data_IF_277577885086
#
_entry.id   IF_277577885086
#
_cell.length_a   1.000
_cell.length_b   1.000
_cell.length_c   1.000
_cell.angle_alpha   90.00
_cell.angle_beta   90.00
_cell.angle_gamma   90.00
#
_symmetry.space_group_name_H-M   'P 1'
#
loop_
_entity.id
_entity.type
_entity.pdbx_description
1 polymer ?
#
# COMPACT_ATOMS: atom_id res chain seq x y z
N UNK A 1 3.62 -7.21 -12.72
CA UNK A 1 2.57 -7.69 -13.02
C UNK A 1 1.71 -8.32 -11.68
N UNK A 2 2.16 -8.15 -10.83
CA UNK A 2 1.24 -8.09 -9.15
C UNK A 2 0.27 -6.79 -9.70
N UNK A 3 0.91 -5.63 -10.30
CA UNK A 3 0.43 -4.13 -10.60
C UNK A 3 -0.56 -4.66 -11.50
N UNK A 4 -0.14 -5.16 -12.71
CA UNK A 4 -1.24 -5.55 -13.82
C UNK A 4 -2.33 -6.24 -13.11
N UNK A 5 -2.06 -7.62 -12.46
CA UNK A 5 -3.23 -8.35 -11.94
C UNK A 5 -3.87 -7.63 -11.33
N UNK A 6 -3.66 -6.42 -10.31
CA UNK A 6 -4.14 -5.54 -9.46
C UNK A 6 -5.14 -4.30 -9.95
N UNK A 7 -4.31 -3.56 -10.97
CA UNK A 7 -4.98 -2.79 -11.60
C UNK A 7 -5.83 -3.31 -12.67
N UNK A 8 -5.80 -4.55 -12.97
CA UNK A 8 -6.75 -4.89 -14.46
C UNK A 8 -8.38 -5.58 -13.62
N UNK A 9 -8.51 -5.42 -12.35
CA UNK A 9 -9.32 -6.79 -11.70
C UNK A 9 -9.86 -5.45 -10.60
N UNK A 10 -10.90 -5.81 -10.33
CA UNK A 10 -11.77 -4.84 -9.13
C UNK A 10 -10.97 -5.67 -8.10
N UNK A 11 -11.45 -4.75 -6.93
CA UNK A 11 -11.22 -5.08 -5.94
C UNK A 11 -12.07 -6.66 -5.15
N UNK A 12 -13.47 -6.43 -5.44
CA UNK A 12 -13.81 -7.75 -4.68
C UNK A 12 -13.44 -8.80 -5.73
N UNK A 13 -12.96 -8.44 -7.01
CA UNK A 13 -12.70 -9.76 -7.70
C UNK A 13 -11.21 -10.04 -6.61
N UNK A 14 -10.29 -9.16 -6.68
CA UNK A 14 -9.40 -9.64 -6.16
C UNK A 14 -9.60 -10.61 -4.54
N UNK A 15 -9.92 -10.07 -3.82
CA UNK A 15 -10.47 -10.43 -2.58
C UNK A 15 -11.09 -11.91 -2.45
N UNK A 16 -11.99 -12.29 -3.55
CA UNK A 16 -12.60 -13.79 -3.56
C UNK A 16 -11.78 -14.47 -4.31
N UNK A 17 -10.88 -13.97 -5.26
CA UNK A 17 -9.43 -14.77 -5.84
C UNK A 17 -8.58 -15.07 -4.68
N UNK A 18 -8.27 -14.14 -3.84
CA UNK A 18 -7.03 -14.65 -2.37
C UNK A 18 -7.99 -15.75 -1.68
N UNK A 19 -9.13 -15.75 -1.09
CA UNK A 19 -9.86 -16.64 -0.23
C UNK A 19 -9.63 -17.92 -1.26
N UNK A 20 -9.59 -18.35 -2.66
CA UNK A 20 -9.98 -19.10 -3.09
C UNK A 20 -8.24 -19.94 -3.96
N UNK A 21 -7.28 -18.74 -3.50
CA UNK A 21 -6.09 -19.56 -3.90
C UNK A 21 -5.38 -19.24 -2.72
N UNK A 22 -5.76 -19.47 -1.09
CA UNK A 22 -5.29 -19.65 0.01
C UNK A 22 -4.97 -20.71 0.60
N UNK A 23 -5.90 -21.54 0.13
CA UNK A 23 -5.64 -23.00 0.60
C UNK A 23 -4.60 -23.73 0.13
N UNK A 24 -4.81 -23.91 -1.42
CA UNK A 24 -3.94 -24.26 -2.54
C UNK A 24 -2.72 -23.49 -2.09
N UNK A 25 -2.06 -22.74 -1.71
CA UNK A 25 -1.11 -21.71 -1.43
C UNK A 25 -0.01 -22.55 0.35
N UNK A 26 -1.32 -23.12 1.02
CA UNK A 26 -1.19 -23.79 1.84
C UNK A 26 -0.78 -24.65 1.59
N UNK A 27 -1.11 -25.82 1.04
CA UNK A 27 -0.58 -26.87 0.52
C UNK A 27 0.38 -27.40 0.03
N UNK A 28 1.04 -26.21 -0.67
CA UNK A 28 2.39 -25.84 -1.48
C UNK A 28 3.82 -25.60 -0.52
N UNK A 29 3.19 -24.55 0.45
CA UNK A 29 4.05 -24.29 1.10
C UNK A 29 4.37 -25.14 2.58
N UNK A 30 6.04 -25.21 2.43
CA UNK A 30 6.44 -26.42 3.23
C UNK A 30 6.31 -26.72 4.85
N UNK A 31 6.03 -25.38 5.61
CA UNK A 31 5.60 -24.79 6.97
C UNK A 31 4.33 -26.21 6.84
N UNK A 32 4.06 -26.98 8.69
CA UNK A 32 2.67 -27.58 8.71
C UNK A 32 2.05 -26.52 8.84
N UNK A 33 0.39 -27.01 8.26
CA UNK A 33 -0.60 -26.34 8.78
C UNK A 33 -0.93 -26.12 9.87
N UNK A 34 -1.27 -24.32 10.46
CA UNK A 34 -1.31 -23.86 11.90
C UNK A 34 -0.13 -23.19 12.05
N UNK A 35 1.22 -23.53 11.27
CA UNK A 35 2.13 -22.45 11.47
C UNK A 35 2.35 -21.22 11.03
N UNK A 36 2.55 -20.10 11.21
CA UNK A 36 2.50 -18.42 10.60
C UNK A 36 3.80 -18.71 9.81
N UNK A 37 3.20 -18.20 8.40
CA UNK A 37 4.33 -18.18 7.35
C UNK A 37 5.63 -17.29 7.57
N UNK A 38 6.92 -17.72 7.49
CA UNK A 38 8.28 -16.76 7.47
C UNK A 38 7.98 -16.01 6.77
N UNK A 39 7.68 -14.73 6.74
CA UNK A 39 7.59 -13.81 5.52
C UNK A 39 8.51 -13.26 4.79
N UNK A 40 9.97 -13.87 5.03
CA UNK A 40 11.44 -13.10 4.30
C UNK A 40 11.28 -14.57 3.79
N UNK A 41 10.83 -15.71 3.70
CA UNK A 41 11.57 -16.57 2.77
C UNK A 41 10.62 -16.77 2.12
N UNK A 42 9.95 -16.31 1.43
CA UNK A 42 8.62 -15.84 0.67
C UNK A 42 8.69 -14.85 -0.01
N UNK A 43 8.80 -13.51 0.60
CA UNK A 43 9.08 -12.39 -0.13
C UNK A 43 10.26 -12.35 -1.29
N UNK A 44 11.27 -13.10 -1.08
CA UNK A 44 12.77 -13.62 -1.73
C UNK A 44 12.34 -15.06 -2.54
N UNK A 45 11.52 -15.83 -2.77
CA UNK A 45 11.15 -16.90 -3.23
C UNK A 45 11.66 -16.86 -4.48
N UNK A 46 12.01 -18.23 -5.04
CA UNK A 46 12.41 -18.31 -6.78
C UNK A 46 10.51 -18.02 -7.10
N UNK A 47 10.04 -18.62 -6.80
CA UNK A 47 8.85 -18.99 -7.45
C UNK A 47 8.46 -17.41 -7.53
N UNK A 48 8.08 -16.74 -8.65
CA UNK A 48 7.63 -15.58 -8.70
C UNK A 48 6.15 -15.50 -7.95
N UNK A 49 5.28 -16.65 -9.03
CA UNK A 49 3.65 -16.73 -8.29
C UNK A 49 3.68 -16.70 -6.88
N UNK A 50 4.15 -17.39 -5.93
CA UNK A 50 4.13 -17.32 -4.63
C UNK A 50 4.69 -15.95 -3.85
N UNK A 51 5.52 -15.02 -4.22
CA UNK A 51 6.16 -13.88 -4.01
C UNK A 51 4.70 -13.17 -3.92
N UNK A 52 4.46 -13.22 -5.93
CA UNK A 52 2.81 -12.85 -5.91
C UNK A 52 1.71 -12.49 -4.71
N UNK A 53 1.34 -13.43 -4.54
CA UNK A 53 0.09 -14.19 -3.66
C UNK A 53 0.46 -13.17 -1.73
N UNK A 54 2.14 -13.42 -1.92
CA UNK A 54 2.49 -12.72 -0.56
C UNK A 54 1.88 -11.17 -0.43
N UNK A 55 2.56 -10.74 -1.49
CA UNK A 55 2.39 -9.36 -1.51
C UNK A 55 0.87 -8.49 -1.63
N UNK A 56 0.36 -9.42 -3.05
CA UNK A 56 -1.14 -8.98 -2.95
C UNK A 56 -2.28 -9.51 -1.43
N UNK A 57 -1.49 -10.36 -0.43
CA UNK A 57 -2.27 -10.18 1.06
C UNK A 57 -2.24 -9.01 1.83
N UNK A 58 -0.74 -8.73 1.73
CA UNK A 58 -0.22 -7.03 2.23
C UNK A 58 -1.53 -6.42 2.08
N UNK A 59 -1.38 -6.56 0.86
CA UNK A 59 -1.23 -5.00 -0.11
C UNK A 59 -3.03 -4.83 0.04
N UNK A 60 -4.19 -5.80 -0.26
CA UNK A 60 -5.15 -6.42 0.16
C UNK A 60 -5.80 -6.15 1.59
N UNK A 61 -4.98 -6.58 2.19
CA UNK A 61 -5.29 -6.31 3.53
C UNK A 61 -5.32 -4.90 4.30
N UNK A 62 -4.20 -4.01 3.31
CA UNK A 62 -4.06 -2.10 3.34
C UNK A 62 -5.34 -1.87 2.99
N UNK A 63 -5.72 -2.31 1.55
CA UNK A 63 -6.31 -1.36 1.14
C UNK A 63 -8.04 -1.58 0.87
N UNK A 64 -8.60 -2.87 2.03
CA UNK A 64 -9.32 -3.03 2.21
C UNK A 64 -9.87 -3.03 3.94
N UNK A 65 -8.64 -2.58 4.37
CA UNK A 65 -8.80 -2.77 5.94
C UNK A 65 -9.55 -3.95 6.98
N UNK A 66 -8.51 -5.05 5.79
CA UNK A 66 -9.26 -6.34 6.62
C UNK A 66 -7.75 -7.08 7.10
N UNK A 67 -7.84 -8.14 8.03
CA UNK A 67 -7.03 -8.79 8.16
C UNK A 67 -6.48 -9.59 7.07
N UNK A 68 -4.86 -9.83 7.00
CA UNK A 68 -4.15 -10.93 6.17
C UNK A 68 -5.00 -11.71 6.35
N UNK A 69 -4.77 -12.87 5.13
CA UNK A 69 -5.47 -14.39 5.10
C UNK A 69 -4.68 -15.01 5.33
N UNK A 70 -3.52 -14.66 5.49
CA UNK A 70 -2.47 -15.71 6.58
C UNK A 70 -1.50 -14.61 7.44
N UNK A 71 -1.90 -15.88 8.74
CA UNK A 71 -0.61 -15.60 9.39
C UNK A 71 0.90 -15.49 9.18
N UNK A 72 1.60 -14.39 9.55
CA UNK A 72 2.52 -14.43 9.25
C UNK A 72 3.56 -14.01 10.20
N UNK A 73 5.08 -14.55 10.49
CA UNK A 73 6.00 -14.28 11.19
C UNK A 73 7.02 -13.45 10.67
N UNK A 74 7.88 -12.39 11.29
CA UNK A 74 8.48 -11.80 10.79
C UNK A 74 9.46 -11.15 11.74
N UNK A 75 10.63 -11.96 11.34
CA UNK A 75 12.17 -11.03 12.32
C UNK A 75 12.87 -9.98 11.07
N UNK A 76 12.34 -8.58 11.23
CA UNK A 76 13.25 -7.83 10.51
C UNK A 76 14.42 -7.36 10.89
N UNK A 77 15.30 -7.59 11.98
CA UNK A 77 16.11 -7.54 12.30
C UNK A 77 17.51 -8.17 11.40
N UNK A 78 17.27 -8.93 10.46
CA UNK A 78 18.41 -9.83 10.55
C UNK A 78 18.89 -9.63 8.89
N UNK A 79 17.32 -9.40 8.03
CA UNK A 79 17.45 -9.34 6.92
C UNK A 79 18.15 -8.00 6.10
N UNK A 80 19.07 -9.13 5.23
CA UNK A 80 20.23 -8.18 4.49
C UNK A 80 19.74 -8.23 3.12
N UNK A 81 18.57 -6.84 2.55
CA UNK A 81 18.23 -7.06 1.55
C UNK A 81 19.11 -6.78 0.84
N UNK A 82 20.26 -6.43 0.76
CA UNK A 82 21.06 -6.15 -0.26
C UNK A 82 21.35 -7.59 -1.23
N UNK A 83 20.95 -8.55 -0.45
CA UNK A 83 21.50 -9.91 -1.21
C UNK A 83 20.63 -10.29 -2.05
N UNK A 84 19.14 -9.36 -2.14
CA UNK A 84 18.43 -10.12 -2.78
C UNK A 84 17.99 -8.86 -4.21
N UNK A 85 18.65 -9.63 -5.17
CA UNK A 85 18.78 -8.54 -6.25
C UNK A 85 17.60 -8.55 -7.53
N UNK A 86 16.22 -9.86 -6.88
CA UNK A 86 15.06 -10.04 -7.96
C UNK A 86 13.78 -9.88 -7.46
N UNK A 87 13.96 -8.68 -6.31
CA UNK A 87 12.75 -8.52 -5.43
C UNK A 87 11.41 -7.59 -6.38
N UNK A 88 10.54 -7.74 -5.40
CA UNK A 88 9.15 -6.71 -6.33
C UNK A 88 9.23 -5.35 -6.68
N UNK A 89 10.13 -4.83 -6.10
CA UNK A 89 10.33 -3.52 -5.90
C UNK A 89 11.22 -3.35 -8.10
N UNK A 90 11.65 -3.93 -8.53
CA UNK A 90 12.20 -3.96 -9.84
C UNK A 90 10.81 -3.70 -10.54
N UNK A 91 9.72 -5.12 -10.71
CA UNK A 91 8.36 -4.78 -11.60
C UNK A 91 7.10 -4.58 -11.24
N UNK A 92 7.25 -4.26 -10.08
CA UNK A 92 5.51 -3.85 -9.02
C UNK A 92 5.73 -2.12 -8.46
N UNK A 93 6.99 -1.50 -8.58
CA UNK A 93 7.29 -0.78 -7.97
C UNK A 93 6.83 -0.55 -6.22
N UNK A 94 6.69 -1.17 -5.59
CA UNK A 94 6.62 -1.19 -4.37
C UNK A 94 8.08 -1.72 -3.65
N UNK A 95 9.29 -1.01 -2.92
CA UNK A 95 10.20 -1.47 -2.33
C UNK A 95 9.98 -2.28 -1.16
N UNK A 96 10.57 -3.52 -1.72
CA UNK A 96 10.39 -4.89 -0.46
C UNK A 96 10.29 -4.77 0.95
N UNK A 97 11.80 -3.73 1.39
CA UNK A 97 12.05 -3.62 2.99
C UNK A 97 10.17 -2.86 3.14
N UNK A 98 9.51 -1.48 2.61
CA UNK A 98 7.88 -0.95 2.81
C UNK A 98 6.98 -2.34 2.99
N UNK A 99 7.26 -3.33 1.95
CA UNK A 99 6.58 -4.59 1.93
C UNK A 99 6.32 -5.54 3.35
N UNK A 100 7.52 -5.56 3.72
CA UNK A 100 7.77 -5.89 4.98
C UNK A 100 7.45 -4.58 6.05
N UNK A 101 7.40 -3.91 6.15
CA UNK A 101 7.38 -3.26 7.08
C UNK A 101 5.51 -2.94 7.20
N UNK A 102 4.72 -3.08 6.04
CA UNK A 102 3.30 -2.96 5.88
C UNK A 102 2.85 -4.37 6.15
N UNK A 103 3.35 -5.16 6.11
CA UNK A 103 2.86 -6.24 6.90
C UNK A 103 2.97 -6.67 8.95
N UNK A 104 4.03 -6.09 8.85
CA UNK A 104 4.56 -5.63 9.79
C UNK A 104 3.35 -4.94 11.29
N UNK A 105 3.18 -3.84 9.98
CA UNK A 105 2.09 -2.99 10.61
C UNK A 105 0.80 -3.30 10.49
N UNK A 106 0.16 -3.87 9.69
CA UNK A 106 -1.01 -4.78 9.44
C UNK A 106 -0.89 -5.82 10.61
N UNK A 107 -0.42 -6.67 11.35
CA UNK A 107 0.07 -7.50 11.84
C UNK A 107 -0.09 -6.55 13.58
N UNK A 108 0.21 -5.38 13.30
CA UNK A 108 0.48 -5.03 15.00
C UNK A 108 -1.26 -4.57 15.22
N UNK A 109 -1.75 -3.76 13.50
CA UNK A 109 -2.85 -3.27 13.44
C UNK A 109 -3.95 -4.17 14.13
N UNK A 110 -3.90 -5.37 13.92
CA UNK A 110 -5.19 -6.05 14.15
C UNK A 110 -4.65 -7.15 15.68
N UNK A 111 -3.84 -7.44 16.03
CA UNK A 111 -3.32 -8.06 17.17
C UNK A 111 -3.27 -7.24 18.60
N UNK A 112 -3.24 -5.60 18.56
CA UNK A 112 -2.76 -4.62 19.13
C UNK A 112 -3.69 -3.12 19.13
N UNK A 113 -4.91 -3.88 18.88
CA UNK A 113 -6.34 -2.73 18.15
C UNK A 113 -6.35 -1.54 19.20
N UNK A 114 -6.06 -1.86 20.15
CA UNK A 114 -6.44 -1.13 21.78
C UNK A 114 -5.15 -0.21 22.22
N UNK A 115 -3.69 -0.67 22.05
CA UNK A 115 -2.90 -0.02 22.08
C UNK A 115 -1.35 -0.13 21.79
N UNK A 116 -0.51 0.47 21.08
CA UNK A 116 0.39 -0.17 20.35
C UNK A 116 1.20 0.94 21.16
N UNK A 117 2.39 0.24 21.60
CA UNK A 117 3.63 1.08 22.19
C UNK A 117 4.33 2.14 21.18
N UNK A 118 4.88 3.40 22.16
CA UNK A 118 5.53 4.33 21.36
C UNK A 118 6.76 3.84 21.03
N UNK A 119 7.27 3.05 21.50
CA UNK A 119 8.39 2.98 21.53
C UNK A 119 8.51 1.81 19.98
N UNK A 120 7.71 1.28 19.39
CA UNK A 120 7.38 0.75 18.57
C UNK A 120 7.23 1.87 17.38
N UNK A 121 6.09 2.38 17.90
CA UNK A 121 6.04 3.50 17.02
C UNK A 121 7.45 4.42 16.50
N UNK A 122 7.73 4.61 17.38
CA UNK A 122 9.44 5.40 16.96
C UNK A 122 10.36 4.35 16.50
N UNK A 123 10.62 2.66 16.78
CA UNK A 123 11.07 2.43 15.86
C UNK A 123 10.48 2.30 14.51
N UNK A 124 9.30 2.04 14.21
CA UNK A 124 8.77 2.01 12.82
C UNK A 124 9.11 3.58 11.91
N UNK A 125 8.46 4.55 12.43
CA UNK A 125 9.03 5.84 12.28
C UNK A 125 10.77 6.20 11.70
N UNK A 126 11.86 5.52 12.68
CA UNK A 126 13.21 5.71 12.29
C UNK A 126 13.65 4.86 11.21
N UNK A 127 13.11 3.74 10.88
CA UNK A 127 12.79 2.88 9.96
C UNK A 127 12.25 3.26 8.94
N UNK A 128 11.29 4.08 8.61
CA UNK A 128 11.41 4.58 7.18
C UNK A 128 11.74 6.08 7.29
N UNK A 129 12.77 6.59 8.13
CA UNK A 129 13.14 7.69 8.08
C UNK A 129 14.77 7.67 7.30
N UNK A 130 15.56 6.00 7.87
CA UNK A 130 16.36 5.74 7.82
C UNK A 130 16.29 4.83 6.32
N UNK A 131 15.39 4.83 5.53
CA UNK A 131 15.07 4.28 4.14
C UNK A 131 15.87 4.55 2.83
N UNK A 132 16.87 4.26 2.74
CA UNK A 132 17.67 4.51 1.75
C UNK A 132 17.24 4.25 0.13
N UNK A 133 16.67 4.96 -0.48
CA UNK A 133 16.19 4.76 -2.27
C UNK A 133 17.08 3.75 -2.61
N UNK A 134 16.83 2.71 -3.44
CA UNK A 134 17.64 1.45 -4.16
C UNK A 134 17.80 2.01 -5.14
N UNK A 135 19.45 2.69 -5.32
CA UNK A 135 19.42 3.36 -6.80
C UNK A 135 19.93 2.34 -7.43
N UNK A 136 18.95 2.29 -8.90
CA UNK A 136 19.12 1.25 -10.05
C UNK A 136 20.02 1.91 -11.36
N UNK A 137 21.01 1.18 -11.94
CA UNK A 137 22.07 1.08 -12.97
C UNK A 137 21.31 1.05 -14.18
N UNK A 138 20.23 1.97 -14.63
CA UNK A 138 19.73 2.00 -15.85
C UNK A 138 20.46 2.92 -16.67
N UNK A 139 20.82 3.03 -17.81
CA UNK A 139 21.35 3.88 -18.99
C UNK A 139 20.21 4.97 -19.34
N UNK A 140 18.88 4.53 -18.89
CA UNK A 140 17.97 5.68 -19.21
C UNK A 140 18.13 6.50 -17.94
N UNK A 141 18.61 8.12 -17.44
CA UNK A 141 18.38 8.44 -16.80
C UNK A 141 16.60 8.75 -16.45
N UNK A 142 15.56 8.73 -17.30
CA UNK A 142 14.09 8.78 -17.11
C UNK A 142 13.42 7.72 -16.36
N UNK A 143 13.69 6.50 -16.09
CA UNK A 143 13.63 5.34 -15.83
C UNK A 143 14.55 5.46 -14.39
N UNK A 144 15.50 5.79 -14.35
CA UNK A 144 16.37 6.28 -12.75
C UNK A 144 15.12 7.03 -12.06
N UNK A 145 14.89 8.43 -12.56
CA UNK A 145 13.98 9.53 -11.74
C UNK A 145 12.39 8.83 -11.32
N UNK A 146 12.15 8.15 -12.62
CA UNK A 146 10.73 7.78 -11.89
C UNK A 146 10.71 6.93 -11.22
N UNK A 147 11.59 6.22 -10.52
CA UNK A 147 11.74 5.11 -9.57
C UNK A 147 12.10 5.95 -8.38
N UNK A 148 12.79 6.81 -8.33
CA UNK A 148 13.32 7.38 -7.18
C UNK A 148 11.57 8.12 -6.63
N UNK A 149 10.85 8.67 -7.73
CA UNK A 149 9.56 9.59 -7.35
C UNK A 149 8.62 8.43 -6.65
N UNK A 150 8.87 7.09 -7.31
CA UNK A 150 7.66 5.87 -6.52
C UNK A 150 7.93 5.80 -5.31
N UNK A 151 9.77 5.39 -5.03
CA UNK A 151 10.32 5.41 -3.59
C UNK A 151 9.96 6.31 -2.70
N UNK A 152 9.98 7.23 -2.98
CA UNK A 152 9.96 8.57 -2.47
C UNK A 152 8.12 9.02 -1.75
N UNK A 153 7.29 8.06 -2.53
CA UNK A 153 5.73 8.27 -2.87
C UNK A 153 5.02 7.54 -1.84
N UNK A 154 5.97 6.09 -2.00
CA UNK A 154 5.96 5.13 -0.88
C UNK A 154 6.14 5.39 0.15
N UNK A 155 7.61 5.84 0.33
CA UNK A 155 7.66 6.70 1.43
C UNK A 155 6.56 7.53 2.59
N UNK A 156 6.68 8.83 1.55
CA UNK A 156 5.42 9.39 2.43
C UNK A 156 4.07 8.37 2.61
N UNK A 157 3.34 7.69 1.97
CA UNK A 157 2.57 6.80 2.37
C UNK A 157 2.87 6.08 3.85
N UNK A 158 4.08 5.42 3.60
CA UNK A 158 4.12 4.60 5.02
C UNK A 158 3.97 5.44 6.15
N UNK A 159 4.68 6.94 6.39
CA UNK A 159 4.42 8.15 7.47
C UNK A 159 2.60 8.21 7.41
N UNK A 160 1.66 8.30 6.63
CA UNK A 160 0.53 8.54 6.59
C UNK A 160 0.12 7.27 7.41
N UNK A 161 0.01 6.23 6.57
CA UNK A 161 0.08 4.75 7.48
C UNK A 161 0.12 4.51 9.10
N UNK A 162 1.24 5.16 8.59
CA UNK A 162 2.11 4.76 10.61
C UNK A 162 0.99 5.95 10.93
N UNK A 163 0.85 6.97 11.23
CA UNK A 163 0.02 7.89 11.90
C UNK A 163 -1.39 7.40 11.95
N UNK A 164 -2.26 7.45 10.75
CA UNK A 164 -3.39 7.07 10.55
C UNK A 164 -3.63 5.97 10.52
N UNK A 165 -3.41 4.93 10.25
CA UNK A 165 -3.70 3.57 9.98
C UNK A 165 -3.62 2.86 11.34
N UNK A 166 -1.87 3.29 11.72
CA UNK A 166 -1.57 2.35 13.02
C UNK A 166 -1.54 3.45 14.27
N UNK A 167 -1.40 4.11 14.41
CA UNK A 167 -1.50 4.90 15.87
C UNK A 167 -2.89 5.30 15.71
N UNK A 168 -3.78 5.73 14.70
CA UNK A 168 -5.41 6.11 14.72
C UNK A 168 -5.24 7.62 14.98
N UNK A 169 -3.99 8.08 14.36
CA UNK A 169 -4.29 9.92 13.70
C UNK A 169 -5.31 9.99 12.84
N UNK A 170 -5.83 11.36 12.61
CA UNK A 170 -6.87 12.02 11.65
C UNK A 170 -5.99 12.50 10.96
N UNK A 171 -6.65 13.05 9.29
CA UNK A 171 -6.06 13.37 8.10
C UNK A 171 -5.61 15.62 8.69
N UNK A 172 -6.26 15.81 9.95
CA UNK A 172 -5.55 17.22 10.41
C UNK A 172 -4.41 17.05 11.43
N UNK A 173 -4.14 15.95 11.85
CA UNK A 173 -2.40 15.60 12.71
C UNK A 173 -1.07 16.21 11.65
N UNK A 174 -0.45 16.88 12.13
CA UNK A 174 0.30 17.61 11.67
C UNK A 174 1.65 17.05 11.07
N UNK A 175 1.81 15.57 11.35
CA UNK A 175 2.60 14.28 10.59
C UNK A 175 1.72 13.81 9.72
N UNK A 176 0.67 13.76 9.66
CA UNK A 176 0.17 13.44 8.19
C UNK A 176 0.40 14.77 7.17
N UNK A 177 -0.38 15.59 7.75
CA UNK A 177 -0.45 16.87 6.63
C UNK A 177 0.99 16.91 6.30
N UNK A 178 2.56 16.69 7.11
CA UNK A 178 3.46 16.96 6.14
C UNK A 178 3.93 16.02 5.79
N UNK A 179 3.25 14.75 5.67
CA UNK A 179 3.75 13.58 4.71
C UNK A 179 2.79 13.96 3.55
N UNK A 180 1.86 13.83 3.27
CA UNK A 180 0.94 14.32 2.19
C UNK A 180 1.29 15.56 1.23
N UNK A 181 2.05 16.55 2.25
CA UNK A 181 2.00 17.57 1.37
C UNK A 181 3.41 17.68 1.00
N UNK A 182 4.51 16.64 1.33
CA UNK A 182 5.48 15.85 0.83
C UNK A 182 5.17 14.83 -0.23
N UNK A 183 4.03 14.24 -0.65
CA UNK A 183 3.42 13.58 -1.22
C UNK A 183 3.52 14.30 -2.64
N UNK A 184 2.32 15.28 -2.42
CA UNK A 184 1.62 15.90 -3.24
C UNK A 184 2.33 16.33 -4.02
N UNK A 185 3.90 17.52 -3.14
CA UNK A 185 4.88 17.95 -4.13
C UNK A 185 5.74 16.88 -4.81
N UNK A 186 5.91 15.75 -4.57
CA UNK A 186 6.33 14.96 -5.55
C UNK A 186 5.33 14.38 -6.69
N UNK A 187 4.54 14.20 -6.42
CA UNK A 187 3.82 14.51 -7.98
C UNK A 187 3.59 15.26 -8.66
N UNK A 188 2.98 16.64 -8.41
CA UNK A 188 2.88 17.96 -8.85
C UNK A 188 4.28 18.38 -9.85
N UNK A 189 5.41 17.64 -9.49
CA UNK A 189 6.81 17.87 -10.21
C UNK A 189 6.96 17.01 -10.87
N UNK A 190 6.16 15.97 -11.18
CA UNK A 190 6.59 14.79 -11.88
C UNK A 190 5.23 14.66 -13.06
N UNK A 191 5.86 14.57 -14.62
CA UNK A 191 5.17 15.02 -15.71
C UNK A 191 4.26 13.39 -15.54
N UNK A 192 2.62 13.70 -15.79
CA UNK A 192 1.44 12.78 -15.48
C UNK A 192 1.62 11.88 -16.89
N UNK A 193 1.82 10.73 -16.62
CA UNK A 193 1.32 9.75 -17.54
C UNK A 193 1.93 8.13 -16.92
N UNK A 194 1.13 7.18 -18.14
CA UNK A 194 1.14 5.96 -17.24
C UNK A 194 2.74 5.47 -16.59
N UNK A 195 3.87 5.93 -16.79
CA UNK A 195 5.15 6.16 -15.87
C UNK A 195 5.07 7.45 -15.31
N UNK A 196 5.23 7.76 -14.17
CA UNK A 196 5.18 7.05 -12.87
C UNK A 196 3.53 6.64 -12.74
N UNK A 197 2.70 6.89 -12.83
CA UNK A 197 1.12 6.99 -12.40
C UNK A 197 0.23 5.48 -12.04
N UNK A 198 1.33 4.91 -13.13
CA UNK A 198 0.58 3.28 -12.92
C UNK A 198 0.99 3.20 -11.65
N UNK A 199 2.58 2.73 -11.22
CA UNK A 199 2.86 2.40 -9.68
C UNK A 199 2.49 2.99 -8.81
N UNK A 200 2.04 4.00 -8.97
CA UNK A 200 1.51 4.96 -8.04
C UNK A 200 0.05 4.96 -7.65
N UNK A 201 -0.94 4.27 -8.18
CA UNK A 201 -2.56 3.79 -7.86
C UNK A 201 -2.37 3.32 -6.57
N UNK A 202 -2.06 2.64 -5.92
CA UNK A 202 -2.10 2.37 -4.70
C UNK A 202 -1.40 3.17 -3.78
N UNK A 203 -0.36 3.94 -3.64
CA UNK A 203 -0.24 5.05 -2.34
C UNK A 203 -0.84 5.64 -3.20
N UNK A 204 -1.28 6.14 -4.05
CA UNK A 204 -2.60 7.26 -4.48
C UNK A 204 -3.37 7.48 -3.69
N UNK A 205 -4.26 6.00 -4.06
CA UNK A 205 -5.34 5.40 -3.23
C UNK A 205 -6.01 5.71 -2.04
N UNK A 206 -4.38 5.31 -1.04
CA UNK A 206 -4.43 5.36 0.66
C UNK A 206 -3.60 6.63 1.04
N UNK A 207 -3.01 7.61 0.35
CA UNK A 207 -2.26 8.26 1.03
C UNK A 207 -3.18 9.82 0.72
N UNK A 208 -4.40 9.47 -0.28
CA UNK A 208 -5.63 10.30 -0.55
C UNK A 208 -6.98 10.48 0.37
N UNK A 209 -6.82 9.02 0.99
CA UNK A 209 -7.44 9.23 2.44
C UNK A 209 -7.55 10.64 3.53
N UNK A 210 -5.86 11.02 3.24
CA UNK A 210 -5.31 12.32 4.39
C UNK A 210 -5.87 13.69 3.36
N UNK A 211 -6.10 13.52 2.42
CA UNK A 211 -6.63 14.67 1.61
C UNK A 211 -7.62 15.21 2.01
N UNK A 212 -7.64 16.38 2.54
CA UNK A 212 -8.26 17.71 3.00
C UNK A 212 -8.24 18.86 1.97
N UNK A 213 -7.70 19.47 1.55
CA UNK A 213 -8.14 20.38 0.75
C UNK A 213 -8.26 20.17 -0.65
N UNK A 214 -8.85 20.63 -1.76
CA UNK A 214 -9.41 20.20 -2.74
C UNK A 214 -8.45 20.32 -3.75
N UNK A 215 -7.47 21.06 -3.86
CA UNK A 215 -6.31 21.22 -4.34
C UNK A 215 -5.82 19.85 -4.75
N UNK A 216 -5.35 19.14 -3.20
CA UNK A 216 -4.97 18.04 -3.38
C UNK A 216 -5.57 16.88 -3.61
N UNK A 217 -6.44 17.08 -3.58
CA UNK A 217 -7.90 15.97 -3.98
C UNK A 217 -7.92 15.89 -5.67
N UNK A 218 -8.07 17.13 -5.89
CA UNK A 218 -8.09 17.39 -7.50
C UNK A 218 -6.80 16.78 -8.39
N UNK A 219 -5.60 17.04 -7.55
CA UNK A 219 -4.08 16.26 -8.16
C UNK A 219 -4.62 14.94 -8.06
N UNK A 220 -4.49 14.35 -7.30
CA UNK A 220 -4.89 12.98 -6.91
C UNK A 220 -6.19 12.30 -7.71
N UNK A 221 -6.85 13.15 -7.86
CA UNK A 221 -8.50 12.66 -9.06
C UNK A 221 -7.78 12.77 -10.52
N UNK A 222 -7.04 13.94 -10.72
CA UNK A 222 -6.49 13.77 -11.99
C UNK A 222 -5.76 12.77 -12.70
N UNK A 223 -4.80 11.98 -11.64
CA UNK A 223 -3.60 11.12 -11.95
C UNK A 223 -4.28 9.54 -12.06
N UNK A 224 -4.98 9.65 -11.43
CA UNK A 224 -5.78 8.49 -10.92
C UNK A 224 -6.71 7.85 -12.61
N UNK A 225 -7.55 9.07 -12.88
CA UNK A 225 -8.10 9.40 -13.83
C UNK A 225 -6.93 9.22 -15.45
N UNK A 226 -5.99 9.94 -14.95
CA UNK A 226 -4.90 9.98 -16.45
C UNK A 226 -4.42 8.53 -16.83
N UNK A 227 -4.86 7.41 -15.34
CA UNK A 227 -4.63 5.61 -15.67
C UNK A 227 -5.63 4.95 -16.17
N UNK A 228 -4.91 4.81 -17.86
CA UNK A 228 -6.34 3.86 -18.78
C UNK A 228 -7.25 2.92 -17.88
N UNK A 229 -6.88 2.42 -17.15
CA UNK A 229 -7.79 1.25 -16.44
C UNK A 229 -8.78 1.95 -15.26
N UNK A 230 -8.46 3.28 -15.14
CA UNK A 230 -9.59 4.10 -14.43
C UNK A 230 -11.08 4.31 -15.28
N UNK A 231 -11.06 4.37 -16.50
CA UNK A 231 -12.23 4.51 -17.27
C UNK A 231 -13.17 3.00 -17.28
N UNK A 232 -12.52 1.87 -16.98
CA UNK A 232 -12.67 1.09 -17.13
C UNK A 232 -13.35 -0.02 -15.81
N UNK A 233 -14.86 0.11 -15.49
CA UNK A 233 -15.72 -0.33 -14.52
C UNK A 233 -14.75 -1.80 -14.32
N UNK A 234 -15.19 -2.02 -12.95
CA UNK A 234 -14.27 -3.51 -12.27
C UNK A 234 -13.17 -3.29 -12.61
N UNK A 235 -12.13 -2.37 -12.58
CA UNK A 235 -10.64 -2.08 -12.04
C UNK A 235 -10.68 -1.81 -10.88
N UNK A 236 -9.37 -1.97 -10.58
CA UNK A 236 -9.14 -1.36 -9.26
C UNK A 236 -8.84 0.03 -9.11
N UNK A 237 -8.74 0.75 -10.22
CA UNK A 237 -8.20 2.58 -10.23
C UNK A 237 -9.43 2.65 -10.45
N UNK A 238 -10.76 2.35 -10.64
CA UNK A 238 -11.83 2.75 -11.13
C UNK A 238 -12.66 2.63 -9.53
N UNK A 239 -12.43 1.35 -9.05
CA UNK A 239 -12.87 1.18 -7.58
C UNK A 239 -12.23 1.92 -6.58
N UNK A 240 -10.88 2.54 -6.52
CA UNK A 240 -10.28 3.10 -5.84
C UNK A 240 -10.16 4.89 -5.93
N UNK A 241 -10.67 4.97 -6.75
CA UNK A 241 -11.41 6.60 -7.46
C UNK A 241 -12.34 6.79 -6.57
N UNK A 242 -13.48 5.93 -6.70
CA UNK A 242 -14.96 5.74 -6.02
C UNK A 242 -14.81 5.83 -4.82
N UNK A 243 -14.00 4.99 -4.09
CA UNK A 243 -13.79 4.86 -2.41
C UNK A 243 -13.40 6.28 -1.91
N UNK A 244 -12.13 6.60 -2.42
CA UNK A 244 -11.84 8.42 -2.44
C UNK A 244 -12.51 9.13 -2.31
N UNK A 245 -13.41 9.54 -3.28
CA UNK A 245 -14.88 10.41 -3.80
C UNK A 245 -15.80 9.71 -2.29
N UNK A 246 -16.10 8.76 -1.95
CA UNK A 246 -17.01 8.54 -1.06
C UNK A 246 -16.21 8.65 0.64
N UNK A 247 -14.90 8.51 0.89
CA UNK A 247 -14.00 9.36 2.08
C UNK A 247 -14.45 10.43 1.60
N UNK A 248 -13.71 11.11 0.87
CA UNK A 248 -14.06 12.86 0.77
C UNK A 248 -15.83 12.86 1.03
N UNK A 249 -16.20 12.73 0.16
CA UNK A 249 -17.78 13.31 0.65
C UNK A 249 -18.58 12.69 1.86
N UNK A 250 -17.74 12.07 2.26
CA UNK A 250 -18.74 11.70 3.90
C UNK A 250 -18.08 12.71 4.89
N UNK A 251 -16.27 12.72 4.86
CA UNK A 251 -15.81 13.49 5.43
C UNK A 251 -16.53 15.14 5.24
N UNK A 252 -16.59 15.68 4.60
CA UNK A 252 -16.86 16.75 4.42
C UNK A 252 -18.78 16.90 5.07
N UNK A 253 -19.54 16.06 4.81
CA UNK A 253 -20.85 16.22 4.80
C UNK A 253 -20.61 16.12 6.07
N UNK A 254 -19.89 15.72 6.97
CA UNK A 254 -19.83 15.43 8.65
C UNK A 254 -19.03 16.51 9.32
N UNK A 255 -18.60 17.21 8.31
CA UNK A 255 -17.52 18.51 8.91
C UNK A 255 -16.36 18.14 9.54
N UNK A 256 -15.98 16.75 9.46
CA UNK A 256 -14.50 16.52 10.35
C UNK A 256 -13.63 15.84 9.53
N UNK A 257 -12.42 15.71 10.31
CA UNK A 257 -11.43 15.17 9.13
C UNK A 257 -11.30 13.87 9.06
N UNK A 258 -10.76 13.02 8.09
CA UNK A 258 -11.31 11.65 7.74
C UNK A 258 -10.34 11.01 8.82
N UNK A 259 -10.42 9.31 9.12
CA UNK A 259 -9.92 8.91 9.68
C UNK A 259 -9.21 7.85 9.03
N UNK A 260 -8.40 6.68 9.11
CA UNK A 260 -7.99 5.36 8.75
C UNK A 260 -9.36 4.36 8.26
N UNK A 261 -10.58 4.46 9.14
CA UNK A 261 -11.75 3.88 9.68
C UNK A 261 -12.54 4.16 8.31
N UNK A 262 -12.62 5.50 7.64
CA UNK A 262 -13.68 5.52 6.56
C UNK A 262 -13.58 5.27 5.43
N UNK A 263 -11.47 4.30 5.21
CA UNK A 263 -11.56 3.65 3.82
C UNK A 263 -12.38 2.27 4.18
N UNK A 264 -12.33 1.67 5.74
CA UNK A 264 -13.20 0.85 5.60
C UNK A 264 -14.96 0.58 4.99
N UNK A 265 -15.78 1.56 5.40
CA UNK A 265 -16.64 1.71 5.09
C UNK A 265 -17.20 2.35 4.10
N UNK A 266 -16.15 3.07 3.01
CA UNK A 266 -16.25 3.31 1.76
C UNK A 266 -16.23 1.91 0.90
N UNK A 267 -14.40 1.14 1.05
CA UNK A 267 -14.77 -0.37 0.95
C UNK A 267 -15.85 -1.16 0.91
N UNK A 268 -16.64 -0.89 2.31
CA UNK A 268 -17.81 -2.04 2.34
C UNK A 268 -18.65 -1.13 1.38
N UNK A 269 -19.43 -0.32 1.31
CA UNK A 269 -20.26 0.89 0.54
C UNK A 269 -20.18 -0.19 -0.78
N UNK A 270 -18.90 -0.28 -1.70
CA UNK A 270 -18.38 -0.06 -3.09
C UNK A 270 -18.55 -1.86 -3.19
N UNK A 271 -18.16 -2.88 -2.36
CA UNK A 271 -17.63 -4.17 -2.57
C UNK A 271 -19.00 -4.74 -2.14
N UNK A 272 -19.69 -4.26 -1.00
CA UNK A 272 -20.62 -5.07 -0.26
C UNK A 272 -20.07 -6.13 0.99
N UNK A 273 -18.62 -6.52 1.01
CA UNK A 273 -18.56 -7.14 1.50
C UNK A 273 -17.83 -6.69 3.34
N UNK A 274 -18.25 -7.03 4.28
CA UNK A 274 -17.88 -6.43 5.59
C UNK A 274 -16.71 -6.94 5.51
#
# INVERSE_FOLDING_TARGET
MIMIVLLSNSMLFQVKMMNQIAPVYRLVDPNPPGIPIYLPSRIFHANRALRQVVAMDVLLSLSTCRPMVFQYTITTRELDFSKYQDGLEWKDGLPDKFLFMLAEMNILRYDYALKIDLDILDSLESRIATFEPTLFRSPDPSVHITRLVVQECWRQFMYIYLYMGLHGANSRDVRVKKALKKFIKVMDQVKPGRKPDAFLVIPMSLAGIAAYKERDRDIIRRRLRGVSECSQAGTYVNDAAYILETVWTTADAENRPAVWCDLRFACLVMTGIA
#
